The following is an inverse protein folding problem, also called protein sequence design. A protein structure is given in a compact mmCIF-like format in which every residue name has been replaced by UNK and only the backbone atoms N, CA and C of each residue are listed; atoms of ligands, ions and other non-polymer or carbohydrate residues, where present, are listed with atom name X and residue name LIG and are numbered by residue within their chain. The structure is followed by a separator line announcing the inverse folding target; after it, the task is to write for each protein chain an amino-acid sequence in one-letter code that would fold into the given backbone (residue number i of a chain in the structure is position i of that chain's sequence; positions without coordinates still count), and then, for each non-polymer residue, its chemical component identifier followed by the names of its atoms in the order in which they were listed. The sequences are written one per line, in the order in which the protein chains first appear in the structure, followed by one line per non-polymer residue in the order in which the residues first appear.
data_IF_008155667828
#
_entry.id   IF_008155667828
#
_cell.length_a   1.000
_cell.length_b   1.000
_cell.length_c   1.000
_cell.angle_alpha   90.00
_cell.angle_beta   90.00
_cell.angle_gamma   90.00
#
_symmetry.space_group_name_H-M   'P 1'
#
loop_
_entity.id
_entity.type
_entity.pdbx_description
1 polymer ?
#
# COMPACT_ATOMS: atom_id res chain seq x y z
N UNK A 1 -52.01 -1.85 0.99
CA UNK A 1 -50.65 -2.37 0.51
C UNK A 1 -49.66 -1.58 0.31
N UNK A 2 -48.68 -1.99 1.00
CA UNK A 2 -47.06 -1.29 1.88
C UNK A 2 -46.23 -1.02 0.86
N UNK A 3 -45.99 0.50 0.31
CA UNK A 3 -44.90 0.99 -0.13
C UNK A 3 -43.67 1.80 0.38
N UNK A 4 -43.01 0.26 0.29
CA UNK A 4 -41.01 0.35 0.47
C UNK A 4 -40.45 1.09 1.64
N UNK A 5 -40.14 -0.01 2.60
CA UNK A 5 -38.75 0.66 3.07
C UNK A 5 -37.60 0.60 2.41
N UNK A 6 -37.04 1.57 2.44
CA UNK A 6 -35.18 1.52 1.97
C UNK A 6 -34.27 2.71 3.13
N UNK A 7 -34.07 2.17 4.02
CA UNK A 7 -32.83 2.20 4.61
C UNK A 7 -31.88 3.50 3.84
N UNK A 8 -31.32 4.38 5.15
CA UNK A 8 -30.25 5.04 5.09
C UNK A 8 -29.04 4.75 5.14
N UNK A 9 -28.40 4.56 4.06
CA UNK A 9 -26.92 4.12 4.15
C UNK A 9 -26.11 4.73 4.65
N UNK A 10 -25.98 4.80 6.26
CA UNK A 10 -24.49 5.85 6.26
C UNK A 10 -23.82 5.27 6.47
N UNK A 11 -22.69 5.84 5.55
CA UNK A 11 -21.51 5.52 4.99
C UNK A 11 -20.26 5.92 6.20
N UNK A 12 -19.67 4.71 7.17
CA UNK A 12 -19.38 5.11 8.00
C UNK A 12 -18.04 5.38 7.60
N UNK A 13 -17.71 6.64 7.43
CA UNK A 13 -15.84 6.65 7.31
C UNK A 13 -15.00 6.02 7.99
N UNK A 14 -14.85 4.59 7.70
CA UNK A 14 -13.92 3.83 8.75
C UNK A 14 -12.65 4.70 8.85
N UNK A 15 -12.29 5.40 9.75
CA UNK A 15 -10.49 5.51 9.72
C UNK A 15 -9.85 4.20 10.18
N UNK A 16 -9.56 3.89 9.04
CA UNK A 16 -8.55 2.28 8.89
C UNK A 16 -7.24 3.19 9.85
N UNK A 17 -7.62 3.13 11.32
CA UNK A 17 -6.55 2.84 11.96
C UNK A 17 -5.73 1.21 11.54
N UNK A 18 -4.09 1.52 10.88
CA UNK A 18 -3.55 0.17 10.53
C UNK A 18 -3.52 -0.65 11.69
N UNK A 19 -4.30 -1.37 12.02
CA UNK A 19 -3.85 -2.61 13.21
C UNK A 19 -2.27 -2.33 13.34
N UNK A 20 -1.39 -2.56 14.43
CA UNK A 20 -0.20 -2.82 14.87
C UNK A 20 0.10 -4.31 14.49
N UNK A 21 -0.70 -5.28 14.27
CA UNK A 21 -0.50 -6.31 13.58
C UNK A 21 -0.09 -6.73 12.70
N UNK A 22 -0.25 -5.76 11.45
CA UNK A 22 -0.10 -6.14 9.99
C UNK A 22 1.73 -5.96 10.09
N UNK A 23 2.32 -5.51 10.70
CA UNK A 23 4.07 -4.96 11.25
C UNK A 23 4.33 -6.69 10.93
N UNK A 24 5.59 -6.85 10.13
CA UNK A 24 6.02 -8.05 9.68
C UNK A 24 5.20 -9.01 8.69
N UNK A 25 3.94 -8.98 8.30
CA UNK A 25 3.54 -9.91 7.32
C UNK A 25 3.54 -9.04 5.88
N UNK A 26 3.94 -10.12 5.16
CA UNK A 26 4.20 -10.28 3.91
C UNK A 26 2.64 -9.96 3.13
N UNK A 27 2.44 -8.94 2.39
CA UNK A 27 1.73 -8.12 1.80
C UNK A 27 1.35 -7.85 0.40
N UNK A 28 1.07 -8.97 -0.25
CA UNK A 28 0.97 -8.91 -2.01
C UNK A 28 0.49 -7.85 -2.17
N UNK A 29 0.74 -7.08 -3.31
CA UNK A 29 0.05 -5.91 -4.33
C UNK A 29 0.64 -6.06 -5.21
N UNK A 30 -0.36 -7.18 -6.12
CA UNK A 30 -0.07 -7.50 -7.66
C UNK A 30 1.51 -8.08 -7.73
N UNK A 31 2.31 -7.81 -8.25
CA UNK A 31 3.73 -8.41 -8.25
C UNK A 31 4.78 -7.91 -7.47
N UNK A 32 4.15 -7.32 -6.20
CA UNK A 32 4.64 -6.35 -5.34
C UNK A 32 4.45 -7.04 -4.18
N UNK A 33 5.55 -7.81 -3.32
CA UNK A 33 5.65 -7.97 -1.75
C UNK A 33 6.12 -6.58 -0.92
N UNK A 34 4.75 -6.16 -0.34
CA UNK A 34 5.47 -5.10 0.75
C UNK A 34 5.22 -6.03 2.00
N UNK A 35 6.31 -5.73 3.13
CA UNK A 35 6.43 -6.26 4.45
C UNK A 35 6.56 -4.32 5.12
N UNK A 36 5.61 -4.28 5.60
CA UNK A 36 5.71 -2.87 7.21
C UNK A 36 6.21 -3.37 7.92
N UNK A 37 7.41 -2.60 8.67
CA UNK A 37 8.51 -2.46 9.09
C UNK A 37 7.91 -1.32 10.54
N UNK A 38 7.70 -0.49 10.06
CA UNK A 38 6.39 0.66 11.13
C UNK A 38 5.94 1.36 9.77
N UNK A 39 4.81 1.88 10.55
CA UNK A 39 3.20 2.61 10.25
C UNK A 39 3.75 3.44 9.06
N UNK A 40 4.86 3.88 9.09
CA UNK A 40 5.49 5.03 8.19
C UNK A 40 6.80 4.06 7.04
N UNK A 41 7.17 3.33 7.23
CA UNK A 41 8.05 2.89 6.22
C UNK A 41 7.60 0.57 5.89
N UNK A 42 7.93 0.80 5.11
CA UNK A 42 7.83 -0.39 4.29
C UNK A 42 9.04 -0.79 3.26
N UNK A 43 9.40 -2.52 3.83
CA UNK A 43 10.15 -2.56 2.42
C UNK A 43 9.22 -3.67 1.39
N UNK A 44 9.59 -3.38 0.38
CA UNK A 44 9.24 -3.70 -0.41
C UNK A 44 10.01 -4.81 -1.56
N UNK A 45 9.58 -5.56 -1.80
CA UNK A 45 9.96 -6.94 -2.67
C UNK A 45 9.54 -6.78 -3.85
N UNK A 46 9.89 -6.48 -4.86
CA UNK A 46 9.92 -7.02 -6.47
C UNK A 46 10.36 -8.61 -6.54
N UNK A 47 9.21 -9.50 -7.39
CA UNK A 47 9.45 -10.59 -7.64
C UNK A 47 10.68 -10.93 -8.69
N UNK A 48 10.95 -9.70 -9.49
CA UNK A 48 11.86 -10.02 -10.30
C UNK A 48 13.25 -9.34 -9.84
N UNK A 49 13.30 -8.27 -8.82
CA UNK A 49 14.07 -7.59 -8.26
C UNK A 49 15.27 -8.58 -7.35
N UNK A 50 14.83 -9.52 -6.61
CA UNK A 50 15.53 -10.04 -5.78
C UNK A 50 16.25 -9.65 -4.33
N UNK A 51 15.79 -8.22 -4.40
CA UNK A 51 16.70 -7.29 -3.35
C UNK A 51 15.25 -6.66 -2.73
N UNK A 52 15.54 -6.53 -1.46
CA UNK A 52 14.65 -5.81 -0.50
C UNK A 52 14.83 -4.08 -0.89
N UNK A 53 13.85 -3.38 -1.06
CA UNK A 53 13.69 -1.99 -1.34
C UNK A 53 12.95 -1.34 -0.05
N UNK A 54 13.71 -0.45 0.36
CA UNK A 54 12.87 0.46 1.40
C UNK A 54 12.27 1.61 0.55
N UNK A 55 10.91 1.71 1.36
CA UNK A 55 9.87 2.67 0.25
C UNK A 55 9.10 2.82 1.42
N UNK A 56 9.14 4.42 1.51
CA UNK A 56 8.12 5.45 2.24
C UNK A 56 6.92 5.89 1.29
N UNK A 57 5.65 6.59 1.44
CA UNK A 57 4.79 6.97 1.24
C UNK A 57 5.39 8.22 0.27
N UNK A 58 6.50 8.39 0.88
CA UNK A 58 7.08 9.55 -0.01
C UNK A 58 8.24 9.72 -0.71
N UNK A 59 9.44 8.57 -0.55
CA UNK A 59 10.09 7.99 -1.31
C UNK A 59 10.78 6.46 -1.34
N UNK A 60 11.39 6.20 -2.78
CA UNK A 60 11.37 4.87 -2.51
C UNK A 60 13.43 4.61 -2.95
N UNK A 61 14.20 3.09 -2.27
CA UNK A 61 15.55 3.34 -2.90
C UNK A 61 15.54 2.50 -3.99
N UNK A 62 14.77 1.46 -4.82
CA UNK A 62 14.28 1.32 -6.27
C UNK A 62 14.97 2.46 -7.31
N UNK A 63 15.87 1.42 -8.03
CA UNK A 63 16.24 1.93 -9.20
C UNK A 63 15.40 2.81 -10.55
N UNK A 64 14.56 2.91 -10.06
CA UNK A 64 13.18 3.36 -11.58
C UNK A 64 12.90 4.61 -10.75
N UNK A 65 12.74 4.46 -9.49
CA UNK A 65 12.62 5.76 -8.29
C UNK A 65 13.86 6.70 -8.39
N UNK A 66 15.29 5.84 -8.50
CA UNK A 66 16.31 7.05 -8.25
C UNK A 66 16.48 7.58 -9.87
N UNK A 67 16.06 7.16 -10.38
CA UNK A 67 16.52 7.54 -12.45
C UNK A 67 15.57 8.11 -12.39
N UNK A 68 14.36 7.77 -12.48
CA UNK A 68 13.26 8.92 -12.50
C UNK A 68 13.14 10.08 -12.12
N UNK A 69 13.35 9.75 -10.76
CA UNK A 69 13.31 11.16 -10.12
C UNK A 69 14.16 12.77 -10.49
N UNK A 70 15.58 11.79 -10.99
CA UNK A 70 16.27 12.88 -11.86
C UNK A 70 16.00 13.49 -12.66
N UNK A 71 15.12 12.50 -13.67
CA UNK A 71 14.35 13.13 -14.80
C UNK A 71 13.65 13.77 -14.50
N UNK A 72 12.44 13.04 -14.19
CA UNK A 72 11.33 14.20 -14.04
C UNK A 72 10.78 13.72 -12.02
N UNK A 73 11.03 15.68 -11.71
CA UNK A 73 10.58 15.76 -10.42
C UNK A 73 9.11 15.31 -9.98
N UNK A 74 8.41 14.53 -11.08
CA UNK A 74 7.04 13.98 -10.83
C UNK A 74 6.85 13.20 -11.13
N UNK A 75 7.66 11.94 -11.23
CA UNK A 75 7.87 11.00 -11.24
C UNK A 75 7.34 10.13 -10.29
N UNK A 76 6.11 9.39 -10.55
CA UNK A 76 5.40 8.40 -9.55
C UNK A 76 5.80 6.95 -9.78
N UNK A 77 6.35 6.36 -8.53
CA UNK A 77 7.23 5.02 -8.46
C UNK A 77 5.61 4.22 -8.02
N UNK A 78 5.63 2.87 -8.79
CA UNK A 78 4.66 2.11 -8.71
C UNK A 78 4.75 1.38 -7.12
N UNK A 79 6.26 1.44 -6.61
CA UNK A 79 6.19 0.99 -5.25
C UNK A 79 5.39 1.82 -3.61
N UNK A 80 5.67 3.17 -4.01
CA UNK A 80 5.15 4.20 -3.24
C UNK A 80 3.88 4.02 -3.38
N UNK A 81 3.01 3.63 -4.72
CA UNK A 81 1.83 3.58 -4.64
C UNK A 81 1.26 2.30 -4.14
N UNK A 82 2.02 0.88 -3.92
CA UNK A 82 1.31 0.25 -3.32
C UNK A 82 1.72 0.31 -1.96
N UNK A 83 2.66 0.94 -1.06
CA UNK A 83 2.86 1.26 -0.17
C UNK A 83 1.40 2.18 0.45
N UNK A 84 1.23 3.63 -0.40
CA UNK A 84 0.09 3.85 -0.12
C UNK A 84 -1.34 3.46 0.29
N UNK A 85 -1.41 2.13 -1.04
CA UNK A 85 -2.69 1.34 -1.20
C UNK A 85 -2.65 0.46 0.58
N UNK A 86 -1.52 -0.31 0.75
CA UNK A 86 -1.40 -1.05 1.60
C UNK A 86 -1.20 0.28 3.35
N UNK A 87 -0.96 1.19 3.13
CA UNK A 87 -1.39 2.36 4.16
C UNK A 87 -2.81 2.96 4.65
N UNK A 88 -3.77 2.77 3.54
CA UNK A 88 -4.76 3.40 3.45
C UNK A 88 -5.97 1.93 3.59
N UNK A 89 -5.61 0.71 3.51
CA UNK A 89 -6.23 -0.41 4.35
C UNK A 89 -6.91 -1.14 2.48
N UNK A 90 -6.77 -0.73 1.21
CA UNK A 90 -6.91 -0.81 0.07
C UNK A 90 -6.66 -2.30 -0.13
N UNK A 91 -5.38 -2.76 0.19
CA UNK A 91 -5.23 -4.10 0.17
C UNK A 91 -5.44 -4.95 1.33
N UNK A 92 -5.82 -6.16 1.79
CA UNK A 92 -6.16 -7.49 2.03
C UNK A 92 -5.34 -7.89 2.01
N UNK A 93 -4.66 -8.61 3.47
CA UNK A 93 -3.45 -9.73 3.42
C UNK A 93 -4.23 -11.01 2.99
N UNK A 94 -4.01 -11.40 1.45
CA UNK A 94 -4.94 -12.77 1.34
C UNK A 94 -3.60 -13.99 1.85
N UNK A 95 -3.46 -14.07 2.88
CA UNK A 95 -2.99 -15.28 3.42
C UNK A 95 -3.79 -16.73 3.21
N UNK A 96 -3.15 -17.55 1.53
CA UNK A 96 -3.67 -18.69 1.45
C UNK A 96 -2.62 -19.75 2.12
#
# INVERSE_FOLDING_TARGET
MPDVNDSQFKIRKVKSAMSVNAVKKPIFVGELVVYMDTPEEARVIEIDCRYELNTTANSCTCCTYRFGSRRDPKFQCRHMAAVRKVMNGEVTVESE
#
